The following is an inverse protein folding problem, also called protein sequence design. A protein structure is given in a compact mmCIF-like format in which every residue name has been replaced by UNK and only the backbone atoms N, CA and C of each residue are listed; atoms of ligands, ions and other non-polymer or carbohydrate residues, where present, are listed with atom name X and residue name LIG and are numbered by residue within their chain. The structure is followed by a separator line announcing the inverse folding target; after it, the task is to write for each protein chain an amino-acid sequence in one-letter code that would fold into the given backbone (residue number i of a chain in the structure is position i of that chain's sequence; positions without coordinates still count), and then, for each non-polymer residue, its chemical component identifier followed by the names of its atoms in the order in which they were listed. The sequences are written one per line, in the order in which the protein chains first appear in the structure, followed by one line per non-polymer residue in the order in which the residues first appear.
data_IF_313002474079
#
_entry.id   IF_313002474079
#
_cell.length_a   1.000
_cell.length_b   1.000
_cell.length_c   1.000
_cell.angle_alpha   90.00
_cell.angle_beta   90.00
_cell.angle_gamma   90.00
#
_symmetry.space_group_name_H-M   'P 1'
#
loop_
_entity.id
_entity.type
_entity.pdbx_description
1 polymer ?
#
# COMPACT_ATOMS: atom_id res chain seq x y z
N UNK A 1 -37.11 60.61 16.36
CA UNK A 1 -37.39 60.18 15.40
C UNK A 1 -36.27 58.97 15.13
N UNK A 2 -35.45 59.06 16.29
CA UNK A 2 -34.17 58.44 15.64
C UNK A 2 -33.67 56.83 16.14
N UNK A 3 -35.47 55.55 16.57
CA UNK A 3 -35.07 54.66 17.01
C UNK A 3 -34.97 53.33 15.67
N UNK A 4 -35.06 53.98 14.34
CA UNK A 4 -35.43 53.30 13.56
C UNK A 4 -34.02 52.65 12.87
N UNK A 5 -33.08 53.66 12.74
CA UNK A 5 -31.69 53.82 11.95
C UNK A 5 -30.85 52.59 12.75
N UNK A 6 -30.63 52.54 14.43
CA UNK A 6 -30.06 51.27 14.83
C UNK A 6 -30.75 50.13 14.80
N UNK A 7 -31.84 50.09 14.84
CA UNK A 7 -32.48 48.70 14.98
C UNK A 7 -32.32 48.05 13.23
N UNK A 8 -32.25 48.52 12.24
CA UNK A 8 -31.63 47.81 10.76
C UNK A 8 -30.20 47.27 11.11
N UNK A 9 -29.13 48.31 11.68
CA UNK A 9 -28.37 47.75 11.74
C UNK A 9 -27.85 46.57 12.73
N UNK A 10 -28.27 46.67 13.76
CA UNK A 10 -28.35 45.56 14.78
C UNK A 10 -28.72 44.41 14.21
N UNK A 11 -30.16 44.36 13.09
CA UNK A 11 -30.57 43.38 12.53
C UNK A 11 -29.88 42.56 11.39
N UNK A 12 -28.97 43.82 10.39
CA UNK A 12 -27.92 43.07 9.52
C UNK A 12 -26.47 42.81 10.18
N UNK A 13 -26.45 43.12 10.99
CA UNK A 13 -25.35 42.33 11.90
C UNK A 13 -25.77 40.92 11.97
N UNK A 14 -26.94 40.57 12.66
CA UNK A 14 -27.10 39.29 12.96
C UNK A 14 -27.25 38.66 12.02
N UNK A 15 -28.10 38.97 10.73
CA UNK A 15 -28.44 38.05 9.38
C UNK A 15 -27.17 37.63 9.39
N UNK A 16 -25.97 38.67 9.18
CA UNK A 16 -24.38 38.47 8.75
C UNK A 16 -23.99 37.38 9.77
N UNK A 17 -23.78 37.14 11.26
CA UNK A 17 -23.80 36.12 12.01
C UNK A 17 -24.55 34.67 12.01
N UNK A 18 -25.83 34.80 11.22
CA UNK A 18 -26.24 33.63 11.16
C UNK A 18 -25.84 32.96 9.37
N UNK A 19 -25.73 33.67 8.63
CA UNK A 19 -25.23 33.50 7.21
C UNK A 19 -23.43 32.97 7.59
N UNK A 20 -22.86 33.35 8.44
CA UNK A 20 -21.58 32.81 8.64
C UNK A 20 -21.81 31.20 9.56
N UNK A 21 -22.62 31.25 10.30
CA UNK A 21 -22.95 29.71 11.03
C UNK A 21 -23.59 29.14 10.23
N UNK A 22 -24.44 29.26 9.03
CA UNK A 22 -25.17 28.79 8.14
C UNK A 22 -24.11 27.99 7.04
N UNK A 23 -23.47 28.98 6.48
CA UNK A 23 -22.31 28.85 5.57
C UNK A 23 -21.30 27.37 6.31
N UNK A 24 -20.84 27.85 8.07
CA UNK A 24 -20.59 26.72 8.80
C UNK A 24 -20.69 25.30 8.74
N UNK A 25 -21.98 25.66 8.90
CA UNK A 25 -22.87 24.33 8.82
C UNK A 25 -23.02 23.57 7.80
N UNK A 26 -23.51 24.17 6.67
CA UNK A 26 -23.22 23.73 4.99
C UNK A 26 -21.64 23.03 5.00
N UNK A 27 -20.47 23.39 5.28
CA UNK A 27 -19.40 22.91 4.76
C UNK A 27 -18.88 21.46 6.07
N UNK A 28 -19.47 21.85 6.99
CA UNK A 28 -19.27 20.04 8.10
C UNK A 28 -20.38 19.63 7.61
N UNK A 29 -21.41 19.86 7.06
CA UNK A 29 -22.53 18.72 6.76
C UNK A 29 -21.84 18.56 5.35
N UNK A 30 -21.07 18.74 4.49
CA UNK A 30 -20.58 18.26 3.16
C UNK A 30 -19.37 17.27 3.60
N UNK A 31 -18.23 17.76 4.89
CA UNK A 31 -17.55 17.37 5.28
C UNK A 31 -17.99 15.80 6.19
N UNK A 32 -18.93 15.39 6.63
CA UNK A 32 -19.61 14.26 7.43
C UNK A 32 -20.07 13.47 6.13
N UNK A 33 -20.44 13.93 5.16
CA UNK A 33 -21.15 13.17 3.74
C UNK A 33 -20.18 12.17 3.06
N UNK A 34 -19.17 13.66 3.15
CA UNK A 34 -17.52 12.74 2.46
C UNK A 34 -17.19 11.85 3.34
N UNK A 35 -16.99 11.98 4.93
CA UNK A 35 -16.65 10.96 5.86
C UNK A 35 -17.29 9.61 5.47
N UNK A 36 -18.43 10.08 5.88
CA UNK A 36 -19.36 8.94 5.40
C UNK A 36 -19.48 7.54 4.05
N UNK A 37 -19.33 8.31 3.36
CA UNK A 37 -18.81 7.72 1.67
C UNK A 37 -17.41 6.71 1.95
N UNK A 38 -16.50 7.47 2.28
CA UNK A 38 -15.87 6.52 2.58
C UNK A 38 -15.55 5.31 3.39
N UNK A 39 -16.39 5.61 4.78
CA UNK A 39 -17.04 4.23 5.73
C UNK A 39 -17.74 3.45 4.83
N UNK A 40 -18.57 3.95 3.50
CA UNK A 40 -19.21 3.01 2.91
C UNK A 40 -18.43 2.08 1.68
N UNK A 41 -17.23 2.95 1.19
CA UNK A 41 -16.68 2.05 0.24
C UNK A 41 -15.82 1.39 1.25
N UNK A 42 -15.43 1.54 2.05
CA UNK A 42 -14.58 0.66 2.97
C UNK A 42 -15.58 -0.87 3.28
N UNK A 43 -16.94 -0.30 3.77
CA UNK A 43 -17.52 -1.57 3.92
C UNK A 43 -17.54 -2.37 2.67
N UNK A 44 -17.77 -1.65 1.66
CA UNK A 44 -17.96 -2.96 0.26
C UNK A 44 -16.70 -3.47 -0.14
N UNK A 45 -15.90 -2.82 0.39
CA UNK A 45 -14.22 -4.04 -0.03
C UNK A 45 -13.78 -4.98 0.72
N UNK A 46 -14.74 -4.70 1.98
CA UNK A 46 -14.53 -5.91 3.19
C UNK A 46 -15.36 -7.15 3.20
N UNK A 47 -14.38 -8.52 2.67
CA UNK A 47 -15.57 -9.70 2.57
C UNK A 47 -16.41 -9.85 3.44
N UNK A 48 -16.42 -9.46 4.77
CA UNK A 48 -16.66 -10.49 6.45
C UNK A 48 -18.10 -9.40 6.17
N UNK A 49 -18.20 -8.13 5.37
CA UNK A 49 -19.13 -6.98 5.93
C UNK A 49 -20.33 -7.14 4.35
N UNK A 50 -20.26 -8.10 3.54
CA UNK A 50 -20.93 -8.15 2.23
C UNK A 50 -22.49 -8.70 2.40
N UNK A 51 -22.93 -9.89 3.82
CA UNK A 51 -23.66 -10.01 4.12
C UNK A 51 -24.73 -9.09 4.92
N UNK A 52 -23.71 -8.03 5.47
CA UNK A 52 -24.58 -6.95 6.48
C UNK A 52 -24.82 -5.96 5.92
N UNK A 53 -26.56 -5.53 6.18
CA UNK A 53 -26.92 -5.20 5.25
C UNK A 53 -26.67 -3.49 5.71
N UNK A 54 -26.11 -3.20 7.15
CA UNK A 54 -26.19 -1.79 7.84
C UNK A 54 -25.01 -1.84 8.52
N UNK A 55 -23.52 -2.15 8.02
CA UNK A 55 -22.38 -2.43 9.36
C UNK A 55 -22.54 -0.81 10.05
N UNK A 56 -22.00 -0.97 10.97
CA UNK A 56 -21.87 -0.03 12.22
C UNK A 56 -20.57 0.53 11.69
N UNK A 57 -20.01 2.03 11.99
CA UNK A 57 -18.77 2.49 11.92
C UNK A 57 -17.51 1.63 12.92
N UNK A 58 -17.96 1.29 14.14
CA UNK A 58 -17.06 0.79 15.13
C UNK A 58 -16.77 -0.58 14.24
N UNK A 59 -18.54 -1.62 13.99
CA UNK A 59 -18.13 -2.77 13.28
C UNK A 59 -17.00 -2.80 11.79
N UNK A 60 -17.19 -1.72 10.87
CA UNK A 60 -16.32 -1.12 9.79
C UNK A 60 -14.76 -1.78 10.38
N UNK A 61 -14.44 -0.49 10.91
CA UNK A 61 -12.87 -0.27 11.71
C UNK A 61 -12.34 -1.69 12.29
N UNK A 62 -13.38 -2.52 13.20
CA UNK A 62 -13.00 -3.50 13.78
C UNK A 62 -12.96 -4.62 12.87
N UNK A 63 -13.66 -5.05 11.60
CA UNK A 63 -13.45 -5.34 10.69
C UNK A 63 -12.12 -5.57 9.76
N UNK A 64 -11.69 -4.26 9.37
CA UNK A 64 -11.01 -3.66 8.51
C UNK A 64 -9.55 -4.67 9.32
N UNK A 65 -9.51 -4.20 10.39
CA UNK A 65 -8.30 -4.78 11.33
C UNK A 65 -8.16 -6.16 11.71
N UNK A 66 -9.23 -6.42 11.70
CA UNK A 66 -9.51 -8.39 11.28
C UNK A 66 -9.20 -8.85 10.17
N UNK A 67 -8.99 -7.74 9.03
CA UNK A 67 -8.68 -8.28 7.30
C UNK A 67 -7.64 -8.13 7.16
N UNK A 68 -6.89 -7.37 7.59
CA UNK A 68 -5.83 -6.77 7.28
C UNK A 68 -4.50 -8.25 8.33
N UNK A 69 -4.85 -8.22 9.53
CA UNK A 69 -4.09 -8.89 10.17
C UNK A 69 -4.59 -10.46 9.53
N UNK A 70 -5.34 -11.03 9.23
CA UNK A 70 -5.56 -12.32 8.55
C UNK A 70 -5.18 -12.17 7.50
N UNK A 71 -5.12 -11.24 6.53
CA UNK A 71 -4.32 -11.18 4.85
C UNK A 71 -2.52 -11.34 5.15
N UNK A 72 -1.61 -10.58 6.29
CA UNK A 72 -0.53 -10.97 6.73
C UNK A 72 -0.22 -12.49 7.37
N UNK A 73 -1.06 -13.20 8.14
CA UNK A 73 -0.83 -14.37 8.52
C UNK A 73 -1.05 -15.30 7.37
N UNK A 74 -1.93 -14.86 6.40
CA UNK A 74 -1.90 -15.75 4.64
C UNK A 74 -1.06 -15.81 4.20
N UNK A 75 -0.69 -14.42 4.02
CA UNK A 75 0.45 -14.05 3.46
C UNK A 75 1.76 -14.35 3.34
N UNK A 76 2.02 -15.21 5.07
CA UNK A 76 3.19 -15.71 5.54
C UNK A 76 2.82 -16.70 5.30
N UNK A 77 1.84 -17.57 5.67
CA UNK A 77 1.44 -19.17 5.46
C UNK A 77 1.67 -19.40 3.47
N UNK A 78 1.49 -18.57 2.49
CA UNK A 78 1.53 -18.59 1.29
C UNK A 78 3.24 -18.82 0.82
N UNK A 79 4.37 -17.61 1.34
CA UNK A 79 5.42 -17.40 1.23
C UNK A 79 5.99 -18.27 1.63
N UNK A 80 5.93 -19.36 3.14
CA UNK A 80 6.95 -20.78 3.47
C UNK A 80 6.06 -21.28 2.42
N UNK A 81 4.98 -21.62 2.25
CA UNK A 81 4.81 -22.74 1.08
C UNK A 81 5.48 -22.85 -0.40
N UNK A 82 5.51 -21.46 -0.79
CA UNK A 82 6.16 -21.10 -1.96
C UNK A 82 7.20 -22.13 -1.88
N UNK A 83 8.13 -21.62 -0.38
CA UNK A 83 9.77 -21.44 -0.55
C UNK A 83 9.38 -23.27 -0.15
N UNK A 84 9.14 -24.01 0.26
CA UNK A 84 9.10 -25.30 0.18
C UNK A 84 8.67 -25.97 -0.44
N UNK A 85 7.48 -25.77 -1.42
CA UNK A 85 7.10 -26.36 -2.42
C UNK A 85 8.90 -25.82 -3.63
N UNK A 86 9.55 -25.04 -3.86
CA UNK A 86 10.39 -24.76 -4.37
C UNK A 86 12.00 -25.49 -4.20
N UNK A 87 11.53 -25.60 -2.62
CA UNK A 87 12.97 -26.47 -2.50
C UNK A 87 12.74 -28.14 -2.63
N UNK A 88 11.14 -28.62 -2.75
CA UNK A 88 10.96 -30.04 -3.00
C UNK A 88 11.10 -30.22 -4.53
N UNK A 89 10.55 -28.82 -5.12
CA UNK A 89 10.76 -29.65 -6.89
C UNK A 89 12.07 -29.30 -7.07
N UNK A 90 13.47 -28.55 -6.50
CA UNK A 90 14.19 -28.49 -6.92
C UNK A 90 15.37 -30.15 -6.46
N UNK A 91 14.38 -30.60 -5.30
CA UNK A 91 15.31 -32.01 -4.94
C UNK A 91 14.39 -33.04 -5.63
N UNK A 92 13.66 -32.76 -6.28
CA UNK A 92 12.74 -33.92 -6.97
C UNK A 92 13.43 -33.35 -8.73
N UNK A 93 13.95 -32.61 -8.79
CA UNK A 93 14.98 -32.49 -10.42
C UNK A 93 15.75 -32.63 -10.22
N UNK A 94 16.90 -33.01 -8.91
CA UNK A 94 17.90 -33.45 -8.65
C UNK A 94 18.12 -34.87 -8.80
N UNK A 95 16.94 -35.55 -8.15
CA UNK A 95 16.91 -37.18 -8.42
C UNK A 95 16.55 -37.24 -8.94
N UNK A 96 15.47 -36.63 -10.39
CA UNK A 96 15.50 -37.18 -11.58
C UNK A 96 17.03 -37.07 -12.43
N UNK A 97 17.49 -36.19 -12.55
CA UNK A 97 18.53 -35.83 -12.93
C UNK A 97 19.76 -36.92 -12.96
N UNK A 98 19.90 -37.78 -11.64
CA UNK A 98 20.57 -38.68 -10.99
C UNK A 98 20.39 -39.82 -11.97
N UNK A 99 19.08 -40.34 -11.44
CA UNK A 99 17.99 -41.52 -11.93
C UNK A 99 18.21 -41.23 -13.47
N UNK A 100 18.26 -40.49 -14.05
CA UNK A 100 18.30 -40.22 -15.66
C UNK A 100 19.61 -40.76 -15.88
N UNK A 101 20.86 -40.06 -15.45
CA UNK A 101 22.17 -40.64 -15.51
C UNK A 101 22.58 -41.99 -14.71
N UNK A 102 21.84 -42.49 -14.13
CA UNK A 102 21.99 -43.93 -14.17
C UNK A 102 21.61 -45.07 -14.81
N UNK A 103 19.85 -44.63 -15.70
CA UNK A 103 19.24 -45.11 -16.54
C UNK A 103 20.03 -45.43 -17.56
N UNK A 104 20.64 -43.82 -18.27
CA UNK A 104 20.93 -43.99 -19.54
C UNK A 104 22.19 -43.57 -19.39
N UNK A 105 23.34 -44.61 -18.82
CA UNK A 105 25.13 -44.03 -18.56
C UNK A 105 25.60 -43.64 -20.05
N UNK A 106 25.47 -42.28 -20.59
CA UNK A 106 25.24 -42.37 -21.95
C UNK A 106 26.93 -43.20 -22.29
N UNK A 107 26.99 -43.62 -23.08
CA UNK A 107 28.31 -43.93 -23.88
C UNK A 107 28.39 -43.22 -24.90
N UNK A 108 29.76 -42.67 -24.60
CA UNK A 108 30.46 -41.37 -25.51
C UNK A 108 29.47 -41.31 -26.71
N UNK A 109 28.79 -39.92 -26.92
CA UNK A 109 28.86 -39.16 -28.13
C UNK A 109 28.85 -37.67 -28.21
N UNK A 110 29.74 -36.94 -28.42
CA UNK A 110 29.74 -35.61 -28.70
C UNK A 110 28.56 -34.45 -28.38
N UNK A 111 28.71 -33.39 -27.77
CA UNK A 111 27.26 -32.41 -27.51
C UNK A 111 26.93 -31.81 -28.60
N UNK A 112 25.36 -32.20 -29.20
CA UNK A 112 24.92 -31.43 -30.17
C UNK A 112 24.41 -30.44 -29.50
N UNK A 113 25.00 -29.31 -29.29
CA UNK A 113 25.20 -27.81 -28.19
C UNK A 113 23.48 -27.28 -28.37
N UNK A 114 22.73 -27.80 -29.06
CA UNK A 114 21.27 -27.05 -29.21
C UNK A 114 20.76 -27.70 -27.67
N UNK A 115 20.32 -28.52 -26.84
CA UNK A 115 19.46 -29.18 -25.95
C UNK A 115 19.58 -28.47 -24.59
N UNK A 116 21.13 -28.38 -24.22
CA UNK A 116 21.46 -28.11 -23.37
C UNK A 116 21.37 -26.61 -22.62
N UNK A 117 21.78 -25.72 -23.79
CA UNK A 117 21.43 -24.10 -23.76
C UNK A 117 20.25 -23.79 -23.95
N UNK A 118 19.16 -24.37 -24.67
CA UNK A 118 17.42 -24.30 -24.54
C UNK A 118 17.53 -24.46 -22.71
N UNK A 119 17.87 -25.21 -22.01
CA UNK A 119 17.43 -25.63 -20.55
C UNK A 119 17.80 -24.50 -19.78
N UNK A 120 19.32 -23.78 -20.14
CA UNK A 120 19.68 -22.93 -18.94
C UNK A 120 19.33 -21.79 -19.29
N UNK A 121 18.85 -21.40 -21.25
CA UNK A 121 17.92 -19.98 -21.14
C UNK A 121 16.96 -19.96 -20.53
N UNK A 122 16.11 -21.15 -20.36
CA UNK A 122 14.84 -21.83 -19.12
C UNK A 122 14.62 -21.32 -17.91
N UNK A 123 15.93 -21.83 -17.00
CA UNK A 123 15.87 -21.53 -15.90
C UNK A 123 16.51 -20.33 -15.71
N UNK A 124 17.63 -19.46 -16.71
CA UNK A 124 17.97 -18.09 -16.45
C UNK A 124 17.03 -17.09 -16.72
N UNK A 125 15.74 -17.24 -17.68
CA UNK A 125 15.06 -16.63 -17.72
C UNK A 125 13.48 -16.86 -16.52
N UNK A 126 13.40 -17.86 -16.02
CA UNK A 126 12.72 -18.28 -15.08
C UNK A 126 13.60 -17.71 -13.54
N UNK A 127 14.84 -17.72 -13.74
CA UNK A 127 15.56 -16.92 -12.61
C UNK A 127 15.36 -15.23 -12.65
N UNK A 128 15.66 -14.74 -14.19
CA UNK A 128 14.74 -13.39 -14.40
C UNK A 128 13.78 -13.20 -13.83
N UNK A 129 12.31 -13.89 -13.81
CA UNK A 129 11.23 -13.64 -13.99
C UNK A 129 10.94 -13.92 -12.29
N UNK A 130 11.73 -14.56 -11.53
CA UNK A 130 11.95 -14.50 -10.58
C UNK A 130 12.35 -12.81 -9.49
N UNK A 131 13.48 -12.90 -10.39
CA UNK A 131 13.84 -11.23 -10.48
C UNK A 131 12.79 -10.14 -10.36
N UNK A 132 11.69 -10.45 -11.21
CA UNK A 132 10.94 -9.13 -11.42
C UNK A 132 10.24 -9.13 -10.12
N UNK A 133 9.80 -10.67 -9.61
CA UNK A 133 8.84 -10.43 -8.59
C UNK A 133 9.31 -10.14 -7.15
N UNK A 134 10.68 -10.04 -6.69
CA UNK A 134 11.48 -9.59 -6.24
C UNK A 134 11.59 -8.36 -6.07
N UNK A 135 11.59 -7.47 -7.46
CA UNK A 135 11.67 -6.18 -7.78
C UNK A 135 10.57 -5.09 -7.84
N UNK A 136 8.76 -5.75 -7.75
CA UNK A 136 7.67 -5.78 -7.62
C UNK A 136 7.62 -5.57 -6.03
N UNK A 137 8.15 -6.07 -5.76
CA UNK A 137 8.19 -5.51 -4.01
C UNK A 137 8.70 -4.34 -3.94
N UNK A 138 9.08 -3.26 -4.64
CA UNK A 138 8.86 -2.09 -4.24
C UNK A 138 7.98 -2.04 -3.15
N UNK A 139 8.15 -1.79 -2.06
CA UNK A 139 7.06 -1.46 -1.40
C UNK A 139 7.00 0.23 -1.53
N UNK A 140 5.92 0.19 -1.84
CA UNK A 140 5.20 1.75 -2.02
C UNK A 140 5.62 2.28 -0.73
N UNK A 141 6.62 3.07 -0.49
CA UNK A 141 6.59 3.94 0.84
C UNK A 141 5.38 4.95 1.07
N UNK A 142 5.31 4.08 2.37
CA UNK A 142 4.35 4.79 2.87
C UNK A 142 4.04 6.29 2.70
N UNK A 143 3.44 7.00 2.27
CA UNK A 143 3.33 8.56 2.45
C UNK A 143 3.63 9.08 3.30
N UNK A 144 3.93 8.62 4.64
CA UNK A 144 4.15 8.98 6.40
C UNK A 144 5.64 8.35 6.17
N UNK A 145 6.28 8.10 5.84
CA UNK A 145 7.34 7.57 5.89
C UNK A 145 8.44 8.30 5.32
N UNK A 146 8.99 9.02 6.25
CA UNK A 146 10.49 9.99 5.98
C UNK A 146 11.82 8.98 6.03
N UNK A 147 12.09 9.04 4.97
CA UNK A 147 13.39 8.03 4.15
C UNK A 147 14.76 8.73 5.05
N UNK A 148 15.69 8.36 5.20
CA UNK A 148 16.71 8.99 5.78
C UNK A 148 17.66 10.05 4.83
N UNK A 149 16.73 10.01 3.98
CA UNK A 149 17.29 10.71 2.93
C UNK A 149 16.53 12.22 2.81
N UNK A 150 15.54 12.27 3.10
CA UNK A 150 14.40 13.11 3.42
C UNK A 150 14.56 13.65 4.71
N UNK A 151 14.78 13.16 5.91
CA UNK A 151 15.62 13.68 7.09
C UNK A 151 16.97 14.60 7.11
N UNK A 152 17.74 14.30 6.40
CA UNK A 152 18.85 14.71 6.17
C UNK A 152 19.01 15.90 5.24
N UNK A 153 17.80 15.89 4.45
CA UNK A 153 17.35 17.08 3.51
C UNK A 153 16.87 18.17 4.26
N UNK A 154 16.10 17.69 4.69
CA UNK A 154 15.91 18.70 5.74
C UNK A 154 16.25 19.06 6.66
N UNK A 155 17.64 18.53 7.62
CA UNK A 155 18.37 19.00 8.22
C UNK A 155 19.40 19.86 7.89
N UNK A 156 19.89 19.72 6.84
CA UNK A 156 20.69 20.65 5.89
C UNK A 156 20.02 21.80 5.38
N UNK A 157 18.88 22.11 4.59
CA UNK A 157 17.93 23.10 4.66
C UNK A 157 17.72 23.47 6.03
N UNK A 158 17.59 23.52 7.11
CA UNK A 158 17.27 24.15 8.43
C UNK A 158 18.70 24.38 8.73
N UNK A 159 19.83 23.72 8.29
CA UNK A 159 21.06 24.43 8.43
C UNK A 159 21.68 25.87 7.43
N UNK A 160 20.88 25.56 6.78
CA UNK A 160 20.84 26.56 5.63
C UNK A 160 19.97 28.05 5.83
N UNK A 161 18.96 28.01 6.67
CA UNK A 161 18.44 28.90 6.88
C UNK A 161 18.85 29.49 8.19
N UNK A 162 19.05 28.52 9.23
CA UNK A 162 20.06 29.25 9.94
C UNK A 162 21.59 29.98 9.83
N UNK A 163 21.99 29.87 8.77
CA UNK A 163 23.13 30.03 8.35
C UNK A 163 22.90 31.69 7.31
N UNK A 164 21.63 31.62 7.05
CA UNK A 164 20.79 32.95 5.95
C UNK A 164 20.45 34.16 7.56
N UNK A 165 19.91 33.56 8.67
CA UNK A 165 19.33 34.45 9.27
C UNK A 165 20.43 35.35 10.25
N UNK A 166 21.85 34.67 10.38
CA UNK A 166 22.79 35.45 10.94
C UNK A 166 23.78 36.52 10.05
N UNK A 167 23.16 36.40 8.84
CA UNK A 167 23.85 37.71 7.88
C UNK A 167 22.32 39.05 7.82
N UNK A 168 21.19 38.86 8.86
CA UNK A 168 19.83 39.82 9.32
C UNK A 168 20.18 40.83 10.43
N UNK A 169 21.06 40.36 11.35
CA UNK A 169 21.27 40.60 12.48
C UNK A 169 22.44 41.85 12.67
#
# INVERSE_FOLDING_TARGET
MTRSATAWVVQECETALEDRRSAHNALERQRREHLNARFQELARTLPSLQSVRRPSKSMIVSKSLDYVMQSNTRESRYVSEILDLRRRNEQLRQQAALLHSYKYPSSSSPPSSSSSSSLNLQVQEQQQQQQHLNLSQTTMPDPFTLTPAMILSKIHQQQQEDRRGHRRS
#
